data_IF_641350779544
#
_entry.id   IF_641350779544
#
_cell.length_a   1.000
_cell.length_b   1.000
_cell.length_c   1.000
_cell.angle_alpha   90.00
_cell.angle_beta   90.00
_cell.angle_gamma   90.00
#
_symmetry.space_group_name_H-M   'P 1'
#
loop_
_entity.id
_entity.type
_entity.pdbx_description
1 polymer ?
#
# COMPACT_ATOMS: atom_id res chain seq x y z
N UNK A 1 -0.59 -13.17 -19.92
CA UNK A 1 0.98 -12.91 -19.89
C UNK A 1 1.02 -11.67 -19.20
N UNK A 2 1.77 -12.13 -18.05
CA UNK A 2 2.47 -10.59 -17.27
C UNK A 2 3.18 -9.74 -18.51
N UNK A 3 2.59 -8.12 -18.12
CA UNK A 3 3.07 -7.50 -18.76
C UNK A 3 4.78 -7.63 -18.43
N UNK A 4 5.69 -6.86 -19.54
CA UNK A 4 7.18 -6.83 -19.39
C UNK A 4 6.78 -5.36 -17.87
N UNK A 5 7.89 -5.68 -17.15
CA UNK A 5 7.62 -4.29 -16.30
C UNK A 5 9.01 -3.71 -16.33
N UNK A 6 8.35 -2.19 -16.36
CA UNK A 6 9.38 -1.06 -17.06
C UNK A 6 10.66 -0.65 -16.04
N UNK A 7 11.64 -1.40 -16.42
CA UNK A 7 13.03 -1.20 -15.39
C UNK A 7 13.87 -0.03 -15.73
N UNK A 8 14.49 0.72 -14.81
CA UNK A 8 15.87 1.83 -14.78
C UNK A 8 16.23 1.82 -16.10
N UNK A 9 16.83 0.48 -16.68
CA UNK A 9 17.44 0.67 -18.57
C UNK A 9 16.47 1.11 -18.89
N UNK A 10 15.38 1.38 -19.21
CA UNK A 10 13.95 1.35 -20.04
C UNK A 10 13.16 2.88 -19.89
N UNK A 11 13.91 3.68 -19.09
CA UNK A 11 13.32 4.97 -18.36
C UNK A 11 12.69 4.76 -17.32
N UNK A 12 12.25 3.58 -17.00
CA UNK A 12 11.25 3.75 -15.80
C UNK A 12 11.57 4.28 -14.10
N UNK A 13 10.94 4.56 -13.57
CA UNK A 13 11.55 4.50 -11.75
C UNK A 13 10.98 3.39 -11.20
N UNK A 14 11.55 2.31 -10.46
CA UNK A 14 11.32 1.39 -10.19
C UNK A 14 10.22 2.15 -8.95
N UNK A 15 8.98 1.68 -8.99
CA UNK A 15 8.13 1.80 -7.46
C UNK A 15 7.92 1.03 -6.24
N UNK A 16 7.48 1.49 -5.05
CA UNK A 16 7.51 0.59 -4.48
C UNK A 16 5.68 0.99 -3.70
N UNK A 17 4.94 -0.09 -3.87
CA UNK A 17 3.36 0.29 -3.26
C UNK A 17 3.09 -0.08 -2.16
N UNK A 18 2.99 0.32 -1.27
CA UNK A 18 2.52 0.11 0.16
C UNK A 18 1.49 0.55 0.05
N UNK A 19 0.44 -0.50 1.16
CA UNK A 19 -1.09 0.20 1.14
C UNK A 19 -1.51 0.25 2.45
N UNK A 20 -2.14 1.68 2.67
CA UNK A 20 -2.27 2.36 3.72
C UNK A 20 -3.55 2.28 3.83
N UNK A 21 -4.01 1.57 5.55
CA UNK A 21 -5.32 0.83 5.67
C UNK A 21 -5.32 1.53 7.53
N UNK A 22 -6.62 0.64 7.99
CA UNK A 22 -7.30 1.62 9.63
C UNK A 22 -5.76 0.73 10.63
N UNK A 23 -5.36 -0.17 9.61
CA UNK A 23 -4.49 -1.08 10.68
C UNK A 23 -3.15 -0.44 11.72
N UNK A 24 -2.54 -0.77 12.81
CA UNK A 24 -1.42 0.42 13.24
C UNK A 24 -0.57 -0.29 12.53
N UNK A 25 -0.17 -1.82 11.74
CA UNK A 25 0.70 -1.96 11.06
C UNK A 25 0.94 -1.00 9.46
N UNK A 26 0.52 -0.73 8.81
CA UNK A 26 0.56 -0.40 7.99
C UNK A 26 1.12 0.65 7.84
N UNK A 27 1.79 1.47 8.65
CA UNK A 27 2.96 2.29 8.72
C UNK A 27 4.38 1.99 8.62
N UNK A 28 4.14 0.46 9.46
CA UNK A 28 6.02 -0.05 9.07
C UNK A 28 6.07 -0.69 7.43
N UNK A 29 4.64 -0.62 6.64
CA UNK A 29 5.19 -0.67 5.60
C UNK A 29 4.86 0.32 4.70
N UNK A 30 4.80 1.13 4.91
CA UNK A 30 5.03 3.02 4.58
C UNK A 30 6.59 3.06 4.95
N UNK A 31 6.96 2.75 5.72
CA UNK A 31 8.57 3.44 5.81
C UNK A 31 9.42 2.44 5.39
N UNK A 32 9.08 1.80 5.06
CA UNK A 32 9.98 0.49 5.09
C UNK A 32 10.11 0.53 3.25
N UNK A 33 8.54 1.25 2.89
CA UNK A 33 8.67 1.34 0.94
C UNK A 33 9.22 2.78 0.70
N UNK A 34 9.22 3.27 1.97
CA UNK A 34 9.44 4.62 1.30
C UNK A 34 11.09 4.80 1.32
N UNK A 35 11.62 4.11 2.31
CA UNK A 35 13.31 3.95 2.79
C UNK A 35 13.70 2.93 1.63
N UNK A 36 12.98 2.39 1.31
CA UNK A 36 13.50 1.05 0.45
C UNK A 36 13.61 2.25 -1.42
N UNK A 37 12.89 2.96 -1.67
CA UNK A 37 12.39 3.21 -2.68
C UNK A 37 13.67 4.67 -2.92
N UNK A 38 13.57 5.57 -1.80
CA UNK A 38 14.73 6.29 -1.33
C UNK A 38 16.40 5.67 -1.75
N UNK A 39 16.45 4.61 -1.22
CA UNK A 39 17.83 3.92 -1.09
C UNK A 39 18.39 3.93 -2.34
N UNK A 40 17.41 3.15 -3.40
CA UNK A 40 17.42 2.24 -4.48
C UNK A 40 16.86 3.75 -5.69
N UNK A 41 16.82 4.83 -5.66
CA UNK A 41 16.70 5.95 -6.18
C UNK A 41 15.30 5.78 -7.24
N UNK A 42 14.08 5.26 -6.17
CA UNK A 42 12.71 4.51 -6.90
C UNK A 42 12.08 5.64 -6.42
N UNK A 43 10.65 5.17 -6.69
CA UNK A 43 9.24 6.16 -6.45
C UNK A 43 8.47 4.90 -4.98
N UNK A 44 7.81 5.83 -4.23
CA UNK A 44 6.84 5.37 -3.64
C UNK A 44 5.40 5.28 -3.93
N UNK A 45 4.42 4.66 -3.94
CA UNK A 45 3.03 4.48 -3.92
C UNK A 45 2.51 4.11 -3.03
N UNK A 46 1.40 5.00 -2.45
CA UNK A 46 0.26 4.83 -0.98
C UNK A 46 -0.57 4.49 -1.92
N UNK A 47 -1.26 3.42 -1.39
CA UNK A 47 -2.84 2.94 -2.22
C UNK A 47 -3.45 3.15 -0.95
N UNK A 48 -4.71 3.55 -0.85
CA UNK A 48 -5.62 3.07 0.44
C UNK A 48 -7.16 2.75 -0.68
N UNK A 49 -7.61 1.96 -0.47
CA UNK A 49 -8.84 1.30 -0.76
C UNK A 49 -10.02 0.91 0.39
N UNK A 50 -10.80 1.75 -0.18
CA UNK A 50 -12.74 1.91 0.32
C UNK A 50 -13.35 0.90 0.03
N UNK A 51 -13.60 -0.04 0.91
CA UNK A 51 -14.59 -1.34 0.80
C UNK A 51 -15.64 -0.85 0.47
N UNK A 52 -16.04 -0.75 -1.10
CA UNK A 52 -17.62 -0.19 -1.94
C UNK A 52 -18.75 -1.41 -1.15
N UNK A 53 -18.51 -2.64 -0.86
CA UNK A 53 -19.21 -3.38 -0.84
C UNK A 53 -20.90 -3.10 0.39
N UNK A 54 -20.48 -1.86 1.17
CA UNK A 54 -21.83 -1.54 2.03
C UNK A 54 -22.57 -0.84 1.21
N UNK A 55 -21.74 0.23 0.49
CA UNK A 55 -22.19 1.44 -0.35
C UNK A 55 -23.56 1.10 -1.05
N UNK A 56 -23.89 -0.26 -1.73
CA UNK A 56 -25.03 -0.84 -2.22
C UNK A 56 -26.55 -1.20 -1.45
N UNK A 57 -25.73 -1.40 -0.03
CA UNK A 57 -26.92 -2.18 1.09
C UNK A 57 -28.02 -0.86 1.33
N UNK A 58 -27.28 0.17 1.55
CA UNK A 58 -28.01 1.55 2.45
C UNK A 58 -28.54 2.43 0.88
N UNK A 59 -30.39 2.37 1.13
CA UNK A 59 -31.10 3.14 0.14
C UNK A 59 -30.95 4.21 0.52
N UNK A 60 -30.38 5.39 -0.33
CA UNK A 60 -30.53 7.01 0.34
C UNK A 60 -29.40 7.60 1.18
N UNK A 61 -28.63 6.90 1.77
CA UNK A 61 -27.05 7.20 2.25
C UNK A 61 -26.40 7.16 1.71
N UNK A 62 -26.09 6.03 0.63
CA UNK A 62 -24.88 5.81 0.36
C UNK A 62 -23.63 6.66 -0.43
N UNK A 63 -24.11 7.71 -0.95
CA UNK A 63 -23.14 8.99 -1.29
C UNK A 63 -22.90 9.85 -0.34
N UNK A 64 -23.48 9.64 1.20
CA UNK A 64 -22.67 10.33 2.26
C UNK A 64 -21.91 9.75 3.19
N UNK A 65 -22.21 7.99 3.39
CA UNK A 65 -20.93 7.19 3.24
C UNK A 65 -19.79 7.12 3.11
N UNK A 66 -20.43 7.29 0.91
CA UNK A 66 -19.18 6.89 0.54
C UNK A 66 -18.15 8.55 0.41
N UNK A 67 -18.76 9.55 0.95
CA UNK A 67 -18.16 11.08 1.04
C UNK A 67 -17.45 11.06 2.06
N UNK A 68 -18.14 10.68 3.43
CA UNK A 68 -17.38 10.38 4.75
C UNK A 68 -15.61 8.99 4.70
N UNK A 69 -16.39 8.08 3.95
CA UNK A 69 -14.93 6.99 3.60
C UNK A 69 -14.06 7.95 2.75
N UNK A 70 -14.58 8.58 1.74
CA UNK A 70 -12.96 9.31 1.18
C UNK A 70 -12.75 10.23 2.17
N UNK A 71 -13.22 10.78 3.18
CA UNK A 71 -12.54 12.05 3.76
C UNK A 71 -11.51 11.12 4.85
N UNK A 72 -12.29 9.87 5.46
CA UNK A 72 -11.37 9.16 5.86
C UNK A 72 -10.13 8.44 5.48
N UNK A 73 -9.98 8.44 4.46
CA UNK A 73 -9.43 7.54 3.14
C UNK A 73 -8.08 9.16 3.20
N UNK A 74 -8.34 10.10 2.60
CA UNK A 74 -7.55 11.11 2.96
C UNK A 74 -7.18 11.70 3.71
N UNK A 75 -7.93 12.14 4.82
CA UNK A 75 -6.75 12.17 6.18
C UNK A 75 -5.54 11.14 6.35
N UNK A 76 -6.10 10.10 6.46
CA UNK A 76 -5.19 9.06 6.83
C UNK A 76 -4.01 8.73 6.24
N UNK A 77 -4.27 9.25 4.63
CA UNK A 77 -3.29 9.45 3.88
C UNK A 77 -2.23 10.53 3.58
N UNK A 78 -3.20 11.39 4.15
CA UNK A 78 -1.99 12.80 4.42
C UNK A 78 -1.22 13.06 5.39
N UNK A 79 -2.12 12.20 6.45
CA UNK A 79 -1.14 12.03 7.64
C UNK A 79 -0.03 10.93 7.68
N UNK A 80 0.05 9.95 7.12
CA UNK A 80 1.12 8.90 6.62
C UNK A 80 2.00 9.26 5.95
N UNK A 81 1.77 9.99 4.70
CA UNK A 81 2.50 11.07 3.65
C UNK A 81 3.59 12.20 4.35
N UNK A 82 2.88 12.55 4.84
CA UNK A 82 2.99 13.57 5.91
C UNK A 82 4.65 13.31 6.60
N UNK A 83 4.08 12.02 7.68
CA UNK A 83 5.23 11.85 8.43
C UNK A 83 6.30 10.55 7.76
N UNK A 84 6.01 10.27 6.40
CA UNK A 84 6.83 9.89 5.57
C UNK A 84 7.78 10.72 5.09
N UNK A 85 7.26 11.97 4.37
CA UNK A 85 7.95 13.03 4.04
C UNK A 85 8.92 13.23 5.29
N UNK A 86 8.75 13.54 6.60
CA UNK A 86 9.69 13.70 7.11
C UNK A 86 10.46 13.14 8.10
N UNK A 87 10.04 11.75 7.90
CA UNK A 87 10.78 10.85 8.31
C UNK A 87 12.18 10.43 7.01
N UNK A 88 11.43 10.41 6.12
CA UNK A 88 12.50 10.08 5.18
C UNK A 88 12.67 10.86 4.11
N UNK A 89 12.11 12.27 3.80
CA UNK A 89 12.50 13.24 2.65
C UNK A 89 12.05 12.38 1.07
N UNK A 90 10.92 11.66 0.56
CA UNK A 90 10.22 11.67 -0.25
C UNK A 90 8.90 11.69 -0.44
N UNK A 91 8.65 12.53 -1.62
CA UNK A 91 7.38 12.60 -1.66
C UNK A 91 6.32 11.46 -2.40
N UNK A 92 5.63 10.15 -1.47
CA UNK A 92 4.60 9.51 -1.69
C UNK A 92 3.84 10.16 -3.14
N UNK A 93 3.91 9.16 -4.60
CA UNK A 93 2.48 9.09 -4.72
C UNK A 93 1.47 8.48 -3.93
N UNK A 94 0.24 9.07 -4.33
CA UNK A 94 -1.18 8.67 -3.49
C UNK A 94 -2.49 8.30 -4.26
N UNK A 95 -3.13 7.05 -4.15
CA UNK A 95 -4.11 6.73 -4.70
C UNK A 95 -4.75 6.51 -3.66
N UNK A 96 -6.60 6.95 -4.44
CA UNK A 96 -7.13 6.71 -3.32
C UNK A 96 -8.29 5.26 -4.27
N UNK A 97 -8.77 4.18 -3.95
CA UNK A 97 -9.96 3.31 -4.92
C UNK A 97 -10.77 2.78 -4.04
N UNK A 98 -12.00 2.27 -4.93
CA UNK A 98 -13.04 2.01 -4.73
C UNK A 98 -13.47 0.54 -4.89
N UNK A 99 -13.77 -0.89 -4.09
CA UNK A 99 -13.58 -1.88 -4.19
C UNK A 99 -12.99 -2.83 -3.50
N UNK A 100 -12.61 -4.33 -4.08
CA UNK A 100 -12.15 -5.47 -2.97
C UNK A 100 -10.78 -5.06 -2.94
N UNK A 101 -10.15 -5.10 -1.82
CA UNK A 101 -8.53 -4.56 -1.64
C UNK A 101 -7.45 -5.44 -2.47
N UNK A 102 -7.86 -7.08 -2.80
CA UNK A 102 -6.84 -7.34 -3.29
C UNK A 102 -7.09 -7.42 -5.16
N UNK A 103 -7.83 -7.57 -5.62
CA UNK A 103 -8.71 -6.84 -6.44
C UNK A 103 -7.98 -5.71 -7.11
N UNK A 104 -8.04 -4.23 -6.00
CA UNK A 104 -7.59 -2.91 -6.48
C UNK A 104 -6.33 -3.13 -6.54
N UNK A 105 -5.41 -3.56 -5.39
CA UNK A 105 -4.36 -3.58 -5.64
C UNK A 105 -3.25 -4.54 -7.20
N UNK A 106 -4.22 -5.48 -7.19
CA UNK A 106 -3.82 -6.55 -8.98
C UNK A 106 -3.80 -5.15 -9.21
N UNK A 107 -5.46 -4.86 -9.47
CA UNK A 107 -5.22 -3.91 -10.99
C UNK A 107 -4.64 -2.62 -11.15
N UNK A 108 -4.20 -2.46 -10.22
CA UNK A 108 -3.21 -0.86 -9.78
C UNK A 108 -1.47 -1.78 -10.49
N UNK A 109 -1.30 -2.74 -9.96
CA UNK A 109 -0.02 -3.14 -10.24
C UNK A 109 -0.46 -3.67 -11.69
N UNK A 110 -1.25 -4.30 -12.33
CA UNK A 110 -1.30 -4.37 -13.82
C UNK A 110 -1.08 -3.01 -15.31
N UNK A 111 -2.19 -1.88 -14.28
CA UNK A 111 -2.23 -0.47 -14.75
C UNK A 111 -0.97 0.28 -15.13
N UNK A 112 -0.22 0.59 -13.48
CA UNK A 112 1.09 0.99 -13.21
C UNK A 112 2.14 -0.04 -14.10
N UNK A 113 3.19 -0.29 -14.89
CA UNK A 113 4.26 -1.15 -15.41
C UNK A 113 5.67 -0.95 -14.52
N UNK A 114 5.40 0.18 -13.94
CA UNK A 114 6.57 0.83 -13.35
C UNK A 114 6.39 0.15 -11.77
N UNK A 115 5.24 -0.28 -11.05
CA UNK A 115 5.65 -0.75 -9.63
C UNK A 115 6.18 -2.37 -9.61
N UNK A 116 7.30 -2.43 -8.78
CA UNK A 116 8.09 -3.49 -8.74
C UNK A 116 7.49 -4.42 -7.81
N UNK A 117 7.48 -3.78 -6.74
CA UNK A 117 7.18 -4.32 -5.63
C UNK A 117 5.92 -4.00 -4.42
N UNK A 118 5.53 -5.09 -3.97
CA UNK A 118 4.08 -4.88 -3.37
C UNK A 118 5.27 -5.27 -1.42
N UNK A 119 4.50 -4.09 -0.82
CA UNK A 119 5.11 -4.11 0.70
C UNK A 119 3.71 -3.95 1.59
N UNK A 120 3.84 -5.31 2.41
CA UNK A 120 2.82 -5.09 3.55
C UNK A 120 3.67 -5.17 4.49
N UNK A 121 2.57 -4.89 5.73
CA UNK A 121 3.06 -5.59 7.02
C UNK A 121 2.67 -6.36 7.60
N UNK A 122 3.19 -6.71 8.82
CA UNK A 122 2.40 -7.99 9.29
C UNK A 122 2.34 -7.96 10.91
N UNK A 123 1.23 -7.95 11.73
CA UNK A 123 0.68 -7.42 12.82
C UNK A 123 1.95 -7.92 13.21
N UNK A 124 1.85 -7.78 14.60
CA UNK A 124 2.25 -7.94 16.22
C UNK A 124 1.01 -9.32 16.93
N UNK A 125 0.11 -8.59 16.57
CA UNK A 125 -0.78 -9.74 17.36
C UNK A 125 -1.47 -10.86 17.26
N UNK A 126 -1.50 -11.91 18.32
CA UNK A 126 -1.88 -13.30 18.36
C UNK A 126 -2.62 -13.86 17.43
N UNK A 127 -3.06 -12.91 17.42
CA UNK A 127 -4.11 -13.77 16.09
C UNK A 127 -3.87 -13.67 14.78
N UNK A 128 -3.01 -13.33 14.36
CA UNK A 128 -1.86 -13.80 13.15
C UNK A 128 -1.11 -12.79 12.34
N UNK A 129 -1.05 -12.67 11.17
CA UNK A 129 -0.16 -11.77 10.50
C UNK A 129 -0.94 -10.26 10.16
N UNK A 130 -1.88 -10.13 10.92
CA UNK A 130 -3.19 -9.20 10.18
C UNK A 130 -4.03 -9.25 9.02
N UNK A 131 -5.26 -8.56 8.77
CA UNK A 131 -6.23 -8.74 8.07
C UNK A 131 -5.44 -8.79 6.14
N UNK A 132 -4.72 -7.79 6.29
CA UNK A 132 -4.41 -7.75 4.86
C UNK A 132 -3.26 -8.98 3.96
N UNK A 133 -2.38 -9.09 5.26
CA UNK A 133 -1.46 -10.26 4.66
C UNK A 133 -1.84 -11.30 4.26
N UNK A 134 -2.86 -11.73 5.04
CA UNK A 134 -4.08 -12.90 5.49
C UNK A 134 -4.58 -12.92 3.75
N UNK A 135 -5.47 -11.55 3.58
CA UNK A 135 -6.31 -11.78 2.41
C UNK A 135 -5.21 -11.92 1.21
N UNK A 136 -3.69 -11.81 1.31
CA UNK A 136 -2.54 -11.26 0.12
C UNK A 136 -2.56 -13.31 0.20
N UNK A 137 -2.58 -13.66 1.25
CA UNK A 137 -1.67 -15.29 1.29
C UNK A 137 -3.08 -16.34 0.71
N UNK A 138 -4.48 -16.26 1.25
CA UNK A 138 -5.47 -16.68 1.07
C UNK A 138 -6.04 -16.31 -0.63
N UNK A 139 -5.13 -15.47 -1.07
CA UNK A 139 -5.87 -15.25 -2.66
C UNK A 139 -5.97 -16.24 -3.59
N UNK A 140 -5.20 -17.31 -3.72
CA UNK A 140 -5.21 -18.21 -4.32
C UNK A 140 -3.89 -17.90 -5.53
N UNK A 141 -3.97 -16.58 -5.80
CA UNK A 141 -3.10 -16.48 -7.02
C UNK A 141 -2.07 -15.41 -6.77
N UNK A 142 -1.05 -15.58 -7.39
CA UNK A 142 0.08 -14.99 -7.11
C UNK A 142 -0.01 -13.28 -7.41
N UNK A 143 0.65 -12.46 -6.26
CA UNK A 143 0.41 -10.93 -7.93
C UNK A 143 2.03 -11.08 -8.46
N UNK A 144 2.17 -10.42 -9.70
CA UNK A 144 2.72 -10.40 -10.90
C UNK A 144 4.57 -9.56 -10.37
N UNK A 145 4.30 -9.30 -9.37
CA UNK A 145 5.64 -8.57 -8.48
C UNK A 145 5.86 -9.63 -7.36
N UNK A 146 6.97 -9.57 -6.67
CA UNK A 146 7.60 -9.74 -5.24
C UNK A 146 6.54 -9.16 -4.29
N UNK A 147 6.04 -9.97 -3.57
CA UNK A 147 5.59 -9.40 -1.72
C UNK A 147 6.23 -9.07 -0.85
N UNK A 148 6.82 -8.04 -0.39
CA UNK A 148 7.50 -7.71 0.66
C UNK A 148 6.66 -7.99 2.27
N UNK A 149 6.83 -8.59 2.71
CA UNK A 149 6.14 -8.02 4.03
C UNK A 149 7.35 -8.26 5.88
N UNK A 150 6.84 -7.06 6.25
CA UNK A 150 7.77 -6.06 7.09
C UNK A 150 7.02 -6.41 8.40
N UNK A 151 7.88 -6.80 9.53
CA UNK A 151 6.71 -6.94 10.74
C UNK A 151 6.75 -5.76 11.27
N UNK A 152 5.96 -5.84 12.44
CA UNK A 152 5.37 -4.76 13.12
C UNK A 152 6.44 -4.17 14.04
N UNK A 153 7.08 -5.85 14.20
CA UNK A 153 8.21 -5.00 15.73
C UNK A 153 9.43 -4.38 15.31
N UNK A 154 9.66 -4.30 14.24
CA UNK A 154 10.59 -3.47 13.27
C UNK A 154 10.49 -2.11 13.62
N UNK A 155 11.84 -1.11 14.23
CA UNK A 155 11.86 -0.18 14.46
C UNK A 155 12.14 0.45 13.33
N UNK A 156 12.01 1.67 13.60
CA UNK A 156 12.54 2.64 12.13
C UNK A 156 13.96 3.06 12.14
N UNK A 157 14.89 2.68 12.91
CA UNK A 157 16.28 2.35 13.15
C UNK A 157 16.63 1.28 12.26
N UNK A 158 15.98 -0.13 12.98
CA UNK A 158 15.82 -1.95 12.15
C UNK A 158 15.46 -1.57 10.55
N UNK A 159 14.41 -0.48 10.42
CA UNK A 159 14.48 -0.22 8.57
C UNK A 159 15.03 -0.06 8.26
N UNK A 160 15.65 1.33 8.61
CA UNK A 160 16.82 2.21 8.23
C UNK A 160 17.97 1.38 7.61
N UNK A 161 18.53 0.50 8.50
CA UNK A 161 19.63 -0.48 8.37
C UNK A 161 19.59 -1.47 7.31
N UNK A 162 18.18 -1.88 7.06
CA UNK A 162 18.12 -2.86 6.00
C UNK A 162 17.57 -2.08 4.96
N UNK A 163 17.81 -0.79 4.36
CA UNK A 163 17.59 0.03 3.27
C UNK A 163 18.89 0.40 2.23
#
# INVERSE_FOLDING_TARGET
>A
MVSKRLGRGEGGRRKFLAVIDETPECGRAAAYAARRAKASGGAVVFLYVIDGADFQQWLGVGDIMRAEAMEEAETRMARVTDEVREAVGIEPETLVREGKTVAEIRGLIEADREIAILVLAASDAAEGPGPLVSAVAGSGSAFPVPVTIVPATLTDEDIESLC
#
